data_IF_630464972731
#
_entry.id   IF_630464972731
#
_cell.length_a   1.000
_cell.length_b   1.000
_cell.length_c   1.000
_cell.angle_alpha   90.00
_cell.angle_beta   90.00
_cell.angle_gamma   90.00
#
_symmetry.space_group_name_H-M   'P 1'
#
loop_
_entity.id
_entity.type
_entity.pdbx_description
1 polymer ?
#
# COMPACT_ATOMS: atom_id res chain seq x y z
N UNK A 1 15.97 -1.05 -9.78
CA UNK A 1 15.04 -0.42 -9.48
C UNK A 1 13.99 0.20 -10.59
N UNK A 2 12.75 0.63 -9.65
CA UNK A 2 11.79 0.72 -11.16
C UNK A 2 11.17 2.46 -10.69
N UNK A 3 10.97 2.56 -11.46
CA UNK A 3 9.88 4.36 -11.48
C UNK A 3 8.74 4.27 -11.12
N UNK A 4 7.56 4.31 -10.71
CA UNK A 4 6.24 4.14 -10.97
C UNK A 4 5.66 5.85 -10.64
N UNK A 5 4.59 5.68 -11.26
CA UNK A 5 3.35 7.30 -11.17
C UNK A 5 2.39 6.48 -10.12
N UNK A 6 2.18 7.40 -9.29
CA UNK A 6 0.55 7.09 -8.36
C UNK A 6 0.04 8.31 -8.32
N UNK A 7 -1.15 8.43 -8.06
CA UNK A 7 -2.18 9.49 -7.77
C UNK A 7 -2.19 9.94 -6.46
N UNK A 8 -1.59 11.34 -6.32
CA UNK A 8 -2.70 11.53 -4.09
C UNK A 8 -3.20 12.73 -4.30
N UNK A 9 -4.27 13.21 -3.72
CA UNK A 9 -4.90 14.49 -3.23
C UNK A 9 -4.65 14.76 -1.69
N UNK A 10 -4.21 16.02 -2.33
CA UNK A 10 -3.41 16.64 -0.90
C UNK A 10 -5.13 18.14 -1.06
N UNK A 11 -5.07 18.52 -0.26
CA UNK A 11 -6.60 19.76 0.44
C UNK A 11 -7.49 19.89 -0.93
N UNK A 12 -8.29 18.59 -1.33
CA UNK A 12 -8.68 18.40 -3.19
C UNK A 12 -7.96 18.73 -4.03
N UNK A 13 -7.06 18.96 -4.07
CA UNK A 13 -6.06 19.04 -5.43
C UNK A 13 -5.17 17.62 -5.43
N UNK A 14 -5.96 17.08 -6.76
CA UNK A 14 -5.24 15.83 -7.30
C UNK A 14 -4.19 16.02 -8.55
N UNK A 15 -3.16 15.18 -8.09
CA UNK A 15 -2.09 14.91 -8.86
C UNK A 15 -1.24 13.63 -9.06
N UNK A 16 -0.39 13.84 -10.04
CA UNK A 16 0.34 12.18 -9.98
C UNK A 16 1.90 12.78 -9.22
N UNK A 17 2.49 11.57 -8.77
CA UNK A 17 3.66 12.03 -8.41
C UNK A 17 4.65 10.67 -8.60
N UNK A 18 6.06 11.00 -9.08
CA UNK A 18 6.69 9.88 -8.90
C UNK A 18 7.25 9.56 -7.63
N UNK A 19 7.48 7.74 -7.88
CA UNK A 19 8.22 7.15 -6.74
C UNK A 19 9.06 5.69 -7.23
N UNK A 20 9.89 5.47 -6.68
CA UNK A 20 10.96 4.89 -7.07
C UNK A 20 11.05 3.36 -5.87
N UNK A 21 11.02 2.73 -6.60
CA UNK A 21 10.88 1.18 -5.37
C UNK A 21 12.06 0.32 -6.07
N UNK A 22 12.74 -0.39 -5.23
CA UNK A 22 13.83 -1.38 -5.13
C UNK A 22 13.09 -2.26 -4.23
N UNK A 23 12.68 -3.25 -5.03
CA UNK A 23 12.14 -4.90 -4.40
C UNK A 23 13.57 -5.56 -3.54
N UNK A 24 14.54 -5.65 -4.15
CA UNK A 24 15.88 -6.04 -3.86
C UNK A 24 16.05 -5.71 -2.19
N UNK A 25 15.94 -4.28 -1.99
CA UNK A 25 16.83 -3.62 -0.90
C UNK A 25 15.48 -3.52 -0.05
N UNK A 26 14.37 -3.01 -0.85
CA UNK A 26 12.94 -3.11 -0.03
C UNK A 26 13.09 -1.73 0.43
N UNK A 27 13.07 -0.68 -0.01
CA UNK A 27 12.85 0.79 -0.17
C UNK A 27 11.90 1.19 -1.30
N UNK A 28 11.64 2.25 -0.86
CA UNK A 28 10.70 3.36 -1.56
C UNK A 28 11.06 4.80 -1.21
N UNK A 29 10.88 5.28 -2.29
CA UNK A 29 11.62 6.73 -2.44
C UNK A 29 10.80 7.63 -2.74
N UNK A 30 10.03 8.71 -1.88
CA UNK A 30 8.98 9.49 -2.68
C UNK A 30 10.00 11.04 -2.94
N UNK A 31 9.60 11.22 -4.43
CA UNK A 31 9.94 11.97 -4.99
C UNK A 31 9.18 13.36 -5.04
N UNK A 32 9.21 14.60 -4.04
CA UNK A 32 8.81 15.65 -4.09
C UNK A 32 8.63 16.42 -4.95
N UNK A 33 7.84 17.86 -5.52
CA UNK A 33 8.20 18.52 -6.44
C UNK A 33 9.00 19.62 -6.74
N UNK A 34 9.58 19.56 -5.44
CA UNK A 34 10.95 20.56 -5.26
C UNK A 34 12.24 19.89 -5.58
N UNK A 35 11.98 18.30 -6.13
CA UNK A 35 13.29 17.79 -6.00
C UNK A 35 13.88 16.85 -5.27
N UNK A 36 13.25 16.81 -3.62
CA UNK A 36 13.75 16.40 -2.53
C UNK A 36 13.33 14.94 -2.44
N UNK A 37 13.93 14.01 -1.97
CA UNK A 37 13.97 12.63 -1.66
C UNK A 37 13.66 12.23 -0.72
N UNK A 38 12.38 11.50 -0.07
CA UNK A 38 12.45 10.57 0.95
C UNK A 38 12.51 9.04 0.94
N UNK A 39 13.35 9.10 1.50
CA UNK A 39 13.57 7.37 1.33
C UNK A 39 12.63 6.54 2.62
N UNK A 40 11.88 5.27 2.17
CA UNK A 40 11.61 4.19 3.41
C UNK A 40 12.00 3.36 3.13
N UNK A 41 12.83 2.19 4.20
CA UNK A 41 13.11 1.05 4.09
C UNK A 41 12.07 0.22 5.40
N UNK A 42 11.79 -1.06 5.07
CA UNK A 42 11.11 -1.93 6.09
C UNK A 42 11.58 -3.57 5.17
N UNK A 43 10.43 -4.16 5.75
CA UNK A 43 10.64 -5.17 5.61
C UNK A 43 10.25 -6.07 4.12
N UNK A 44 8.87 -4.85 3.81
CA UNK A 44 8.49 -5.34 2.39
C UNK A 44 8.43 -3.57 2.26
N UNK A 45 7.76 -3.67 0.41
CA UNK A 45 7.08 -2.32 0.08
C UNK A 45 5.73 -1.77 0.73
N UNK A 46 4.83 -3.20 1.13
CA UNK A 46 3.57 -2.02 1.35
C UNK A 46 3.62 -1.74 3.21
N UNK A 47 4.61 -2.23 3.73
CA UNK A 47 4.82 -1.45 4.99
C UNK A 47 5.56 -0.08 4.65
N UNK A 48 6.50 -0.12 3.53
CA UNK A 48 7.32 1.03 2.81
C UNK A 48 6.24 2.35 2.87
N UNK A 49 4.75 1.73 2.22
CA UNK A 49 3.95 2.49 1.61
C UNK A 49 3.11 2.86 2.86
N UNK A 50 2.98 2.28 3.82
CA UNK A 50 2.44 2.63 4.47
C UNK A 50 3.00 3.66 5.84
N UNK A 51 4.67 3.67 5.48
CA UNK A 51 5.92 4.70 6.34
C UNK A 51 5.46 6.31 5.98
N UNK A 52 5.19 6.20 4.69
CA UNK A 52 5.35 6.93 3.61
C UNK A 52 3.83 8.31 3.88
N UNK A 53 2.87 7.18 4.14
CA UNK A 53 1.76 7.74 4.40
C UNK A 53 1.71 8.36 5.63
N UNK A 54 1.80 7.94 6.80
CA UNK A 54 1.91 8.57 7.95
C UNK A 54 3.08 9.87 8.12
N UNK A 55 3.83 9.72 7.15
CA UNK A 55 5.03 10.96 7.03
C UNK A 55 3.66 12.43 6.06
N UNK A 56 2.92 12.36 5.48
CA UNK A 56 1.80 12.96 4.94
C UNK A 56 0.40 12.76 5.45
N UNK A 57 0.05 12.96 6.81
CA UNK A 57 -1.16 12.86 7.04
C UNK A 57 -2.34 13.53 6.19
N UNK A 58 -2.06 14.92 5.20
CA UNK A 58 -3.18 15.44 4.67
C UNK A 58 -3.26 14.78 3.19
N UNK A 59 -2.77 13.96 2.90
CA UNK A 59 -2.01 13.23 1.54
C UNK A 59 -2.68 11.60 1.87
N UNK A 60 -3.73 11.79 0.71
CA UNK A 60 -4.32 10.54 0.16
C UNK A 60 -3.90 10.02 -0.82
N UNK A 61 -3.14 8.95 -0.52
CA UNK A 61 -2.54 8.04 -1.43
C UNK A 61 -3.45 6.97 -2.43
N UNK A 62 -3.98 7.44 -3.66
CA UNK A 62 -5.32 6.88 -4.27
C UNK A 62 -4.08 5.58 -5.11
N UNK A 63 -3.97 4.17 -4.13
CA UNK A 63 -3.45 2.94 -4.70
C UNK A 63 -4.20 2.10 -3.48
N UNK A 64 -3.89 0.60 -4.54
CA UNK A 64 -4.62 -0.47 -3.52
C UNK A 64 -3.74 -1.04 -2.06
N UNK A 65 -2.43 -0.04 -2.13
CA UNK A 65 -1.92 -0.64 -1.06
C UNK A 65 -2.05 0.92 0.18
N UNK A 66 -3.30 1.31 -0.23
CA UNK A 66 -3.66 2.43 0.88
C UNK A 66 -5.06 2.19 1.45
N UNK A 67 -5.86 1.22 0.37
CA UNK A 67 -7.04 0.50 0.75
C UNK A 67 -7.07 -0.20 2.11
N UNK A 68 -8.18 0.07 2.53
CA UNK A 68 -8.72 -0.41 3.91
C UNK A 68 -8.43 -1.96 4.07
N UNK A 69 -8.61 -2.68 3.09
CA UNK A 69 -9.20 -4.45 3.15
C UNK A 69 -7.75 -4.58 2.20
N UNK A 70 -7.09 -3.60 1.80
CA UNK A 70 -5.88 -4.78 1.11
C UNK A 70 -4.37 -4.85 2.47
N UNK A 71 -4.08 -6.30 2.24
CA UNK A 71 -3.00 -6.74 2.82
C UNK A 71 -2.38 -7.62 2.18
N UNK A 72 -0.74 -7.55 2.30
CA UNK A 72 -0.09 -8.72 1.53
C UNK A 72 0.10 -10.17 2.25
N UNK A 73 -0.08 -11.10 1.90
CA UNK A 73 0.10 -13.04 2.38
C UNK A 73 1.67 -12.69 3.26
N UNK A 74 1.82 -13.46 3.76
CA UNK A 74 3.56 -13.75 4.08
C UNK A 74 4.21 -14.23 2.77
N UNK A 75 3.50 -14.93 2.15
CA UNK A 75 4.07 -15.21 0.94
C UNK A 75 4.64 -14.51 -0.32
N UNK A 76 3.65 -13.44 0.03
CA UNK A 76 3.82 -12.18 -1.33
C UNK A 76 4.78 -11.12 -0.48
N UNK A 77 4.92 -10.88 0.49
CA UNK A 77 5.70 -9.82 1.12
C UNK A 77 6.99 -10.78 1.31
N UNK A 78 7.25 -11.91 0.94
CA UNK A 78 8.55 -12.41 0.59
C UNK A 78 8.90 -12.81 -0.73
N UNK A 79 8.05 -13.11 -1.61
CA UNK A 79 8.34 -13.48 -3.08
C UNK A 79 8.34 -12.14 -3.82
N UNK A 80 7.33 -11.01 -3.77
CA UNK A 80 7.11 -9.87 -4.43
C UNK A 80 7.81 -8.35 -3.57
N UNK A 81 8.05 -8.75 -2.67
CA UNK A 81 8.51 -7.91 -2.03
C UNK A 81 7.69 -6.96 -1.36
N UNK A 82 6.23 -7.46 -0.96
CA UNK A 82 5.00 -6.87 -1.22
C UNK A 82 4.13 -6.12 -2.20
N UNK A 83 4.57 -6.14 -2.94
CA UNK A 83 4.02 -5.69 -4.06
C UNK A 83 2.65 -6.01 -4.85
N UNK A 84 2.77 -7.53 -4.01
CA UNK A 84 1.27 -8.29 -4.46
C UNK A 84 0.63 -8.10 -3.21
N UNK A 85 -0.79 -8.35 -2.91
CA UNK A 85 -1.61 -8.16 -1.99
C UNK A 85 -3.08 -8.66 -2.52
N UNK A 86 -3.42 -8.36 -1.72
CA UNK A 86 -5.15 -9.40 -2.10
C UNK A 86 -6.09 -8.45 -1.16
N UNK A 87 -7.30 -8.17 -2.06
CA UNK A 87 -8.42 -7.62 -1.13
C UNK A 87 -9.24 -8.56 -0.66
N UNK A 88 -9.00 -8.38 0.43
CA UNK A 88 -10.05 -9.22 1.58
C UNK A 88 -11.53 -8.42 1.79
N UNK A 89 -12.38 -9.89 1.98
CA UNK A 89 -13.86 -10.02 1.71
C UNK A 89 -14.09 -10.72 3.18
N UNK A 90 -14.62 -10.30 4.05
CA UNK A 90 -15.28 -10.69 5.27
C UNK A 90 -15.73 -12.55 5.03
N UNK A 91 -15.85 -12.97 6.05
CA UNK A 91 -16.01 -14.40 5.86
C UNK A 91 -15.68 -15.37 4.76
N UNK A 92 -15.08 -14.97 3.08
CA UNK A 92 -14.53 -15.61 2.42
C UNK A 92 -12.87 -15.81 2.36
N UNK A 93 -12.42 -16.59 1.96
CA UNK A 93 -11.05 -17.11 1.75
C UNK A 93 -10.52 -15.91 0.69
N UNK A 94 -9.21 -16.12 0.93
CA UNK A 94 -8.52 -14.87 -0.37
C UNK A 94 -7.81 -15.48 -1.58
N UNK A 95 -8.71 -15.48 -2.65
CA UNK A 95 -8.48 -16.13 -4.19
C UNK A 95 -7.67 -15.19 -5.34
N UNK A 96 -7.27 -16.25 -6.25
CA UNK A 96 -6.61 -15.92 -7.19
C UNK A 96 -7.00 -14.36 -7.92
N UNK A 97 -7.98 -14.05 -8.09
CA UNK A 97 -9.15 -13.01 -8.71
C UNK A 97 -9.04 -11.63 -7.65
N UNK A 98 -8.64 -12.19 -6.21
CA UNK A 98 -8.12 -11.06 -5.46
C UNK A 98 -7.26 -9.67 -5.05
N UNK A 99 -6.43 -10.76 -5.59
CA UNK A 99 -4.71 -10.28 -6.14
C UNK A 99 -4.92 -9.04 -6.68
N UNK A 100 -4.19 -8.14 -6.41
CA UNK A 100 -3.88 -6.54 -6.40
C UNK A 100 -2.75 -6.25 -6.01
N UNK A 101 -1.84 -5.32 -7.00
CA UNK A 101 -0.81 -4.47 -7.04
C UNK A 101 -0.93 -3.31 -6.32
N UNK A 102 -0.03 -3.17 -5.33
CA UNK A 102 -0.29 -2.33 -4.47
C UNK A 102 -0.25 -0.78 -4.87
N UNK A 103 0.20 -0.40 -5.85
CA UNK A 103 0.29 0.57 -7.00
C UNK A 103 -0.61 1.03 -8.16
N UNK A 104 -1.50 0.07 -7.88
CA UNK A 104 -2.15 0.14 -9.08
C UNK A 104 -3.69 1.17 -7.85
N UNK A 105 -3.92 1.99 -9.44
CA UNK A 105 -5.00 3.30 -8.83
C UNK A 105 -6.19 2.32 -8.09
N UNK A 106 -6.66 3.41 -7.01
CA UNK A 106 -7.68 3.04 -6.55
C UNK A 106 -7.96 4.30 -5.41
N UNK A 107 -9.77 4.64 -4.98
CA UNK A 107 -10.12 5.79 -4.81
C UNK A 107 -10.89 5.73 -3.64
N UNK A 108 -11.47 3.94 -3.62
CA UNK A 108 -12.40 4.02 -2.58
C UNK A 108 -11.58 3.63 -1.23
N UNK A 109 -12.03 3.69 0.00
CA UNK A 109 -11.86 2.98 0.84
C UNK A 109 -10.04 3.23 1.54
N UNK A 110 -10.19 4.47 1.25
CA UNK A 110 -8.54 5.12 1.36
C UNK A 110 -8.17 5.21 2.98
N UNK A 111 -7.14 4.83 3.30
CA UNK A 111 -6.79 5.19 4.67
C UNK A 111 -5.21 5.75 5.03
N UNK A 112 -5.08 6.39 6.24
CA UNK A 112 -3.70 6.99 6.23
C UNK A 112 -3.02 5.89 7.03
N UNK A 113 -3.70 5.08 7.75
CA UNK A 113 -2.98 4.79 8.70
C UNK A 113 -3.17 2.72 8.67
N UNK A 114 -1.88 2.36 8.18
CA UNK A 114 -1.60 0.78 8.25
C UNK A 114 -2.11 0.37 9.38
N UNK A 115 -2.06 1.01 10.50
CA UNK A 115 -2.82 -0.37 11.77
C UNK A 115 -4.04 -0.71 11.42
N UNK A 116 -4.96 0.22 10.58
CA UNK A 116 -6.34 -0.01 10.43
C UNK A 116 -6.90 -1.05 9.18
N UNK A 117 -5.48 -1.18 8.60
CA UNK A 117 -5.19 -2.47 7.99
C UNK A 117 -4.99 -3.66 8.36
N UNK A 118 -3.89 -3.41 9.31
CA UNK A 118 -3.64 -4.52 10.21
C UNK A 118 -5.32 -5.03 10.92
N UNK A 119 -6.13 -4.09 11.66
CA UNK A 119 -6.53 -4.93 12.38
C UNK A 119 -7.94 -5.19 11.14
N UNK A 120 -8.37 -4.61 10.53
CA UNK A 120 -9.15 -5.30 9.58
C UNK A 120 -8.66 -7.00 9.17
N UNK A 121 -7.24 -7.09 8.85
CA UNK A 121 -6.99 -8.31 8.75
C UNK A 121 -7.02 -9.43 9.14
N UNK A 122 -7.05 -8.65 11.25
CA UNK A 122 -7.07 -9.93 11.58
C UNK A 122 -8.30 -10.00 11.80
N UNK A 123 -9.40 -8.86 11.60
CA UNK A 123 -11.05 -9.17 11.64
C UNK A 123 -11.52 -10.37 10.47
N UNK A 124 -10.55 -10.15 9.74
CA UNK A 124 -10.80 -11.09 8.32
C UNK A 124 -10.68 -11.97 8.87
N UNK A 125 -9.43 -12.76 9.29
CA UNK A 125 -8.92 -14.10 9.44
C UNK A 125 -9.71 -14.49 10.12
N UNK A 126 -10.11 -14.04 11.63
CA UNK A 126 -11.35 -14.48 12.76
C UNK A 126 -12.81 -14.66 12.27
N UNK A 127 -12.60 -13.63 10.83
CA UNK A 127 -13.95 -14.26 9.85
C UNK A 127 -14.23 -15.78 9.14
N UNK A 128 -13.10 -15.96 9.07
CA UNK A 128 -13.14 -17.46 8.37
C UNK A 128 -13.59 -18.73 9.00
N UNK A 129 -13.16 -18.47 10.77
CA UNK A 129 -13.60 -19.56 11.76
C UNK A 129 -15.05 -19.64 12.15
N UNK A 130 -15.83 -19.23 11.83
CA UNK A 130 -17.21 -18.85 12.16
C UNK A 130 -18.12 -19.80 11.13
#
# INVERSE_FOLDING_TARGET
MKIIEISINTREVTQKVAIECDRQNRTLTYILENGLRKTYTAHDLYVCLGLLRADFPETKFFCKGAKLNVYPSRMSSQMSAGVVAYELHMGKPAESEDIVNIFDYEENDITQDIQEQRDYYKRWIESLTE
#
